data_IF_155323428442
#
_entry.id   IF_155323428442
#
_cell.length_a   1.000
_cell.length_b   1.000
_cell.length_c   1.000
_cell.angle_alpha   90.00
_cell.angle_beta   90.00
_cell.angle_gamma   90.00
#
_symmetry.space_group_name_H-M   'P 1'
#
loop_
_entity.id
_entity.type
_entity.pdbx_description
1 polymer ?
#
# COMPACT_ATOMS: atom_id res chain seq x y z
N UNK A 1 -17.19 23.88 -30.20
CA UNK A 1 -16.69 24.37 -29.00
C UNK A 1 -15.49 23.03 -28.44
N UNK A 2 -14.26 23.35 -28.65
CA UNK A 2 -13.72 22.32 -28.92
C UNK A 2 -13.09 22.25 -27.14
N UNK A 3 -13.23 20.88 -26.70
CA UNK A 3 -12.55 20.21 -25.72
C UNK A 3 -11.22 20.02 -25.86
N UNK A 4 -10.16 20.68 -25.37
CA UNK A 4 -8.52 20.59 -25.32
C UNK A 4 -8.87 19.08 -24.53
N UNK A 5 -8.29 17.86 -24.58
CA UNK A 5 -8.02 17.11 -24.91
C UNK A 5 -6.48 17.36 -23.72
N UNK A 6 -6.37 17.66 -23.23
CA UNK A 6 -5.04 17.90 -22.14
C UNK A 6 -5.03 16.00 -21.13
N UNK A 7 -4.20 15.63 -22.25
CA UNK A 7 -3.70 13.92 -21.90
C UNK A 7 -2.81 14.45 -20.50
N UNK A 8 -3.06 14.10 -19.26
CA UNK A 8 -2.23 14.75 -18.19
C UNK A 8 -0.95 13.41 -18.00
N UNK A 9 -0.27 13.69 -18.56
CA UNK A 9 0.94 13.34 -18.97
C UNK A 9 1.69 12.73 -17.82
N UNK A 10 1.49 13.76 -16.86
CA UNK A 10 2.22 13.62 -15.32
C UNK A 10 1.50 14.41 -14.19
N UNK A 11 1.35 14.07 -13.41
CA UNK A 11 0.47 14.71 -12.03
C UNK A 11 1.47 14.47 -10.77
N UNK A 12 2.29 15.52 -10.89
CA UNK A 12 3.29 15.86 -9.55
C UNK A 12 2.35 16.52 -8.40
N UNK A 13 2.29 15.60 -7.63
CA UNK A 13 1.95 15.67 -6.04
C UNK A 13 3.02 16.77 -5.60
N UNK A 14 2.24 18.12 -5.69
CA UNK A 14 3.24 19.10 -4.75
C UNK A 14 2.29 18.80 -3.35
N UNK A 15 3.17 17.89 -2.80
CA UNK A 15 3.02 17.81 -1.20
C UNK A 15 3.01 19.36 -0.48
N UNK A 16 3.70 19.93 -0.77
CA UNK A 16 3.51 21.60 -0.46
C UNK A 16 2.23 22.46 -1.24
N UNK A 17 1.86 21.96 -1.60
CA UNK A 17 0.60 22.72 -2.16
C UNK A 17 -0.38 22.57 -1.23
N UNK A 18 -0.81 23.78 -0.54
CA UNK A 18 -1.75 24.05 0.53
C UNK A 18 -3.01 23.60 0.21
N UNK A 19 -3.64 23.44 -1.13
CA UNK A 19 -5.07 22.76 -1.50
C UNK A 19 -4.88 21.02 -0.59
N UNK A 20 -3.40 20.35 -0.87
CA UNK A 20 -2.75 19.16 -0.70
C UNK A 20 -3.52 18.84 0.85
N UNK A 21 -2.96 19.98 1.38
CA UNK A 21 -2.77 19.88 3.26
C UNK A 21 -4.59 20.25 3.52
N UNK A 22 -4.82 20.67 2.79
CA UNK A 22 -6.13 21.14 3.21
C UNK A 22 -7.47 19.78 2.74
N UNK A 23 -7.24 19.05 1.62
CA UNK A 23 -8.06 18.15 1.51
C UNK A 23 -7.46 16.57 2.53
N UNK A 24 -6.21 16.72 3.09
CA UNK A 24 -5.56 15.53 3.94
C UNK A 24 -6.48 15.88 4.87
N UNK A 25 -6.18 17.07 5.76
CA UNK A 25 -6.71 17.40 6.53
C UNK A 25 -8.34 17.30 7.09
N UNK A 26 -8.95 17.76 5.94
CA UNK A 26 -10.57 17.65 5.59
C UNK A 26 -10.86 16.01 5.63
N UNK A 27 -10.19 15.24 5.32
CA UNK A 27 -10.51 13.35 4.95
C UNK A 27 -9.96 13.25 6.18
N UNK A 28 -9.21 13.54 7.04
CA UNK A 28 -9.16 13.25 8.38
C UNK A 28 -10.30 13.33 9.43
N UNK A 29 -10.44 14.68 9.71
CA UNK A 29 -11.74 14.92 10.19
C UNK A 29 -12.91 14.35 9.81
N UNK A 30 -13.39 14.39 8.37
CA UNK A 30 -14.70 13.39 8.00
C UNK A 30 -14.84 12.19 8.06
N UNK A 31 -13.70 11.63 8.29
CA UNK A 31 -13.48 9.81 8.42
C UNK A 31 -13.07 9.21 9.53
N UNK A 32 -12.26 10.18 10.44
CA UNK A 32 -12.17 9.19 12.44
C UNK A 32 -12.35 10.15 13.04
N UNK A 33 -12.81 9.85 14.32
CA UNK A 33 -12.88 10.57 15.11
C UNK A 33 -11.99 11.10 16.02
N UNK A 34 -10.51 11.96 15.40
CA UNK A 34 -9.98 12.07 15.95
C UNK A 34 -9.51 13.99 16.61
N UNK A 35 -8.76 14.07 17.61
CA UNK A 35 -8.68 15.17 18.22
C UNK A 35 -8.08 16.33 17.45
N UNK A 36 -7.60 17.65 17.69
CA UNK A 36 -7.28 18.81 16.58
C UNK A 36 -5.73 18.08 16.97
N UNK A 37 -5.18 18.41 17.69
CA UNK A 37 -3.99 17.92 18.22
C UNK A 37 -3.12 16.71 17.42
N UNK A 38 -4.29 15.62 17.72
CA UNK A 38 -3.77 14.25 16.54
C UNK A 38 -4.10 14.62 15.17
N UNK A 39 -4.73 15.20 14.86
CA UNK A 39 -5.27 15.65 13.24
C UNK A 39 -3.94 15.92 12.88
N UNK A 40 -3.15 17.58 13.59
CA UNK A 40 -2.30 18.49 13.32
C UNK A 40 -0.76 17.78 13.04
N UNK A 41 -0.79 16.40 13.93
CA UNK A 41 0.25 15.41 14.21
C UNK A 41 0.39 14.65 12.71
N UNK A 42 -0.58 14.02 12.70
CA UNK A 42 -0.48 13.29 11.92
C UNK A 42 -0.62 13.81 10.40
N UNK A 43 -1.17 15.52 9.61
CA UNK A 43 -1.14 15.77 8.52
C UNK A 43 0.32 16.80 8.51
N UNK A 44 0.73 16.77 9.73
CA UNK A 44 2.10 17.43 9.55
C UNK A 44 3.62 16.18 9.02
N UNK A 45 3.16 14.86 9.63
CA UNK A 45 4.26 13.63 9.43
C UNK A 45 4.00 13.50 7.44
N UNK A 46 2.39 13.29 7.49
CA UNK A 46 2.08 12.94 5.97
C UNK A 46 2.87 13.90 4.79
N UNK A 47 2.90 15.31 5.57
CA UNK A 47 3.33 16.42 4.43
C UNK A 47 2.26 16.36 3.01
N UNK A 48 1.18 16.75 3.35
CA UNK A 48 0.41 16.71 1.87
C UNK A 48 0.06 15.43 1.32
N UNK A 49 1.02 13.95 1.88
CA UNK A 49 0.66 12.76 1.33
C UNK A 49 -0.43 11.90 1.68
N UNK A 50 -1.66 11.97 0.60
CA UNK A 50 -3.15 11.55 0.84
C UNK A 50 -2.89 10.06 1.24
N UNK A 51 -1.79 9.22 0.46
CA UNK A 51 -1.73 7.88 0.74
C UNK A 51 -1.02 7.34 2.03
N UNK A 52 -0.22 8.03 2.59
CA UNK A 52 0.42 8.49 4.34
C UNK A 52 -0.70 7.99 5.53
N UNK A 53 -1.38 9.09 5.34
CA UNK A 53 -2.27 9.50 5.79
C UNK A 53 -3.75 7.91 5.63
N UNK A 54 -3.84 7.45 4.47
CA UNK A 54 -4.79 5.91 4.66
C UNK A 54 -3.91 4.92 4.91
N UNK A 55 -3.04 4.49 5.00
CA UNK A 55 -2.01 3.65 5.59
C UNK A 55 -2.06 3.74 6.98
N UNK A 56 -1.46 4.73 7.33
CA UNK A 56 -1.39 4.93 8.73
C UNK A 56 -2.26 4.67 9.67
N UNK A 57 -3.89 5.45 9.09
CA UNK A 57 -4.83 4.94 9.67
C UNK A 57 -5.58 3.80 9.36
N UNK A 58 -5.57 3.24 8.13
CA UNK A 58 -5.37 1.48 7.93
C UNK A 58 -4.24 0.99 9.47
N UNK A 59 -2.96 1.08 9.08
CA UNK A 59 -2.09 0.52 10.33
C UNK A 59 -3.30 0.71 12.14
N UNK A 60 -3.35 1.78 12.05
CA UNK A 60 -4.17 1.83 13.52
C UNK A 60 -5.30 0.99 13.70
N UNK A 61 -6.35 0.86 12.51
CA UNK A 61 -7.33 0.35 12.59
C UNK A 61 -6.95 -1.43 12.56
N UNK A 62 -6.43 -1.70 12.38
CA UNK A 62 -5.73 -3.31 12.30
C UNK A 62 -4.84 -3.24 13.47
N UNK A 63 -4.03 -2.93 14.10
CA UNK A 63 -3.51 -3.21 15.73
C UNK A 63 -4.29 -2.78 16.59
N UNK A 64 -5.22 -1.78 16.79
CA UNK A 64 -6.03 -1.67 17.26
C UNK A 64 -5.28 -0.39 18.44
N UNK A 65 -4.09 0.49 17.88
CA UNK A 65 -3.19 1.04 17.93
C UNK A 65 -2.79 2.46 17.35
N UNK A 66 -3.49 3.39 18.30
CA UNK A 66 -3.13 4.70 18.19
C UNK A 66 -2.16 5.71 18.45
N UNK A 67 -0.90 5.33 18.31
CA UNK A 67 0.48 6.44 18.39
C UNK A 67 0.65 7.31 17.87
N UNK A 68 0.11 9.01 17.89
CA UNK A 68 0.17 9.87 17.16
C UNK A 68 1.56 10.85 18.02
N UNK A 69 1.95 10.21 18.40
CA UNK A 69 3.69 10.37 19.08
C UNK A 69 4.62 10.18 18.01
N UNK A 70 4.48 8.77 17.57
CA UNK A 70 5.72 8.40 16.62
C UNK A 70 4.77 7.68 15.13
N UNK A 71 4.14 9.09 14.47
CA UNK A 71 3.70 8.68 13.40
C UNK A 71 5.11 8.80 12.56
N UNK A 72 5.01 7.02 11.45
CA UNK A 72 5.96 7.05 10.76
C UNK A 72 6.21 8.47 9.74
N UNK A 73 7.27 8.72 9.31
CA UNK A 73 7.89 10.22 8.17
C UNK A 73 7.88 9.85 7.10
N UNK A 74 7.48 8.78 6.51
CA UNK A 74 7.21 8.27 5.20
C UNK A 74 6.66 7.09 4.80
N UNK A 75 6.42 7.10 3.80
CA UNK A 75 5.60 5.78 3.01
C UNK A 75 6.17 3.94 3.46
N UNK A 76 7.31 4.53 3.33
CA UNK A 76 8.46 2.91 3.60
C UNK A 76 8.52 2.49 4.73
N UNK A 77 8.28 3.39 5.24
CA UNK A 77 8.24 3.14 6.97
C UNK A 77 6.78 2.74 7.36
N UNK A 78 6.11 3.04 6.48
CA UNK A 78 4.39 2.62 7.07
C UNK A 78 4.40 1.18 5.96
N UNK A 79 4.87 0.90 5.16
CA UNK A 79 5.19 -0.35 4.33
C UNK A 79 5.60 -1.53 5.31
N UNK A 80 6.98 -1.11 5.82
CA UNK A 80 7.54 -2.25 6.72
C UNK A 80 6.73 -2.29 7.68
N UNK A 81 6.18 -1.19 8.50
CA UNK A 81 5.08 -2.03 9.24
C UNK A 81 4.00 -3.04 9.32
N UNK A 82 3.46 -2.64 8.31
CA UNK A 82 2.26 -2.97 7.53
C UNK A 82 2.66 -4.40 6.54
N UNK A 83 4.32 -4.80 6.87
CA UNK A 83 4.75 -5.74 6.33
C UNK A 83 5.06 -6.84 7.57
N UNK A 84 5.71 -6.20 8.10
CA UNK A 84 6.17 -6.96 9.82
C UNK A 84 4.97 -7.48 10.27
N UNK A 85 3.55 -6.49 10.17
CA UNK A 85 2.50 -6.99 11.24
C UNK A 85 1.96 -8.16 10.62
N UNK A 86 2.39 -8.21 9.06
CA UNK A 86 1.40 -9.81 8.59
C UNK A 86 2.71 -10.82 8.18
N UNK A 87 3.60 -10.57 8.38
CA UNK A 87 4.41 -11.31 8.11
C UNK A 87 5.87 -11.95 9.16
N UNK A 88 5.78 -11.07 10.17
CA UNK A 88 7.56 -11.47 10.93
C UNK A 88 7.45 -12.49 11.89
N UNK A 89 5.88 -13.14 11.93
CA UNK A 89 6.17 -14.31 13.03
C UNK A 89 5.45 -15.60 12.20
N UNK A 90 6.01 -15.36 10.69
CA UNK A 90 5.85 -16.62 9.83
C UNK A 90 6.75 -16.07 8.97
N UNK A 91 7.90 -16.65 9.03
CA UNK A 91 9.02 -16.60 7.31
C UNK A 91 8.82 -17.62 7.04
N UNK A 92 7.97 -18.62 7.13
CA UNK A 92 7.03 -19.09 5.89
C UNK A 92 6.34 -19.08 5.31
N UNK A 93 4.70 -18.10 5.34
CA UNK A 93 4.78 -17.26 4.81
C UNK A 93 4.69 -16.50 3.63
N UNK A 94 5.75 -15.67 4.38
CA UNK A 94 6.62 -14.43 3.89
C UNK A 94 6.98 -15.43 2.24
N UNK A 95 7.65 -16.27 2.33
CA UNK A 95 8.26 -16.89 1.00
C UNK A 95 7.46 -17.66 0.41
N UNK A 96 6.36 -18.64 1.10
CA UNK A 96 4.84 -18.64 -0.21
C UNK A 96 4.72 -17.58 -0.54
N UNK A 97 4.57 -16.62 -0.06
CA UNK A 97 3.78 -14.92 -1.19
C UNK A 97 5.20 -14.42 -2.10
N UNK A 98 6.29 -14.79 -1.60
CA UNK A 98 7.05 -13.93 -2.47
C UNK A 98 6.94 -13.89 -4.02
N UNK A 99 6.62 -14.91 -4.61
CA UNK A 99 6.44 -15.26 -5.84
C UNK A 99 5.48 -14.09 -6.57
N UNK A 100 4.15 -13.99 -5.88
CA UNK A 100 3.00 -13.34 -6.28
C UNK A 100 3.20 -11.38 -6.17
N UNK A 101 4.43 -11.56 -5.21
CA UNK A 101 5.05 -9.89 -4.81
C UNK A 101 5.57 -9.49 -6.01
N UNK A 102 7.15 -10.78 -6.56
CA UNK A 102 7.44 -10.58 -8.02
C UNK A 102 6.33 -10.59 -8.91
N UNK A 103 5.35 -11.66 -9.48
CA UNK A 103 4.46 -11.05 -10.91
C UNK A 103 3.81 -9.55 -10.18
N UNK A 104 3.22 -9.58 -9.19
CA UNK A 104 2.84 -8.28 -9.18
C UNK A 104 3.72 -6.91 -9.47
N UNK A 105 4.98 -7.25 -9.11
CA UNK A 105 5.94 -6.20 -9.31
C UNK A 105 6.10 -5.84 -10.74
N UNK A 106 6.49 -6.86 -11.58
CA UNK A 106 7.10 -7.28 -13.24
C UNK A 106 6.05 -6.97 -14.12
N UNK A 107 4.66 -7.51 -13.69
CA UNK A 107 3.52 -6.81 -15.08
C UNK A 107 3.16 -5.50 -15.19
N UNK A 108 3.24 -5.64 -16.21
CA UNK A 108 2.76 -3.99 -17.05
C UNK A 108 1.47 -3.61 -16.94
N UNK A 109 0.57 -4.69 -16.89
CA UNK A 109 -1.01 -4.70 -17.10
C UNK A 109 -1.85 -5.29 -16.03
N UNK A 110 -2.79 -5.44 -14.93
CA UNK A 110 -3.59 -6.05 -14.00
C UNK A 110 -4.14 -7.40 -14.90
N UNK A 111 -3.63 -8.13 -13.97
CA UNK A 111 -3.38 -9.53 -13.72
C UNK A 111 -5.13 -10.10 -13.30
N UNK A 112 -5.31 -11.42 -13.68
CA UNK A 112 -6.33 -11.88 -12.94
C UNK A 112 -5.76 -12.70 -11.40
N UNK A 113 -6.90 -13.22 -10.93
CA UNK A 113 -6.17 -13.70 -9.56
C UNK A 113 -5.96 -15.55 -9.65
N UNK A 114 -6.72 -15.93 -10.94
CA UNK A 114 -6.17 -17.34 -11.21
C UNK A 114 -5.18 -17.50 -12.15
N UNK A 115 -5.11 -16.63 -12.55
CA UNK A 115 -3.42 -16.35 -13.68
C UNK A 115 -1.99 -15.76 -12.68
N UNK A 116 -2.45 -15.12 -11.77
CA UNK A 116 -1.88 -15.03 -10.53
C UNK A 116 -1.06 -15.81 -10.17
N UNK A 117 -2.02 -16.91 -9.61
CA UNK A 117 -2.02 -17.44 -9.09
C UNK A 117 -1.08 -18.94 -9.46
N UNK A 118 -1.24 -19.30 -11.00
CA UNK A 118 -0.68 -19.91 -12.01
C UNK A 118 1.02 -19.81 -11.91
N UNK A 119 0.86 -18.56 -12.46
CA UNK A 119 2.38 -17.89 -12.58
C UNK A 119 2.77 -18.11 -11.27
N UNK A 120 2.43 -17.81 -10.39
CA UNK A 120 3.49 -17.70 -9.01
C UNK A 120 3.75 -19.05 -9.00
N UNK A 121 2.98 -20.29 -9.06
CA UNK A 121 3.03 -21.53 -9.20
C UNK A 121 2.42 -22.04 -8.03
N UNK A 122 1.31 -21.30 -7.13
CA UNK A 122 0.79 -21.63 -6.23
C UNK A 122 -0.70 -22.50 -6.75
N UNK A 123 0.27 -24.20 -6.31
CA UNK A 123 -1.00 -25.14 -6.10
C UNK A 123 -1.69 -25.56 -5.42
N UNK A 124 -2.72 -26.12 -5.58
CA UNK A 124 -3.66 -26.61 -4.36
C UNK A 124 -4.67 -25.78 -3.93
N UNK A 125 -6.00 -26.14 -3.63
CA UNK A 125 -7.05 -25.50 -2.91
C UNK A 125 -6.56 -24.71 -1.63
N UNK A 126 -6.03 -25.74 -0.62
CA UNK A 126 -5.41 -24.89 0.48
C UNK A 126 -4.74 -23.88 0.58
N UNK A 127 -3.41 -23.75 -0.27
CA UNK A 127 -2.58 -22.45 -0.90
C UNK A 127 -3.83 -21.49 -1.16
N UNK A 128 -4.26 -21.66 -2.76
CA UNK A 128 -4.80 -20.63 -3.19
C UNK A 128 -6.05 -19.96 -1.65
N UNK A 129 -6.86 -20.89 -1.41
CA UNK A 129 -7.36 -20.26 -0.29
C UNK A 129 -6.80 -19.29 0.77
N UNK A 130 -5.99 -20.01 1.44
CA UNK A 130 -5.04 -18.93 2.16
C UNK A 130 -4.56 -17.95 1.32
N UNK A 131 -4.30 -17.52 0.44
CA UNK A 131 -3.74 -16.32 -0.43
C UNK A 131 -4.69 -15.61 -0.60
N UNK A 132 -5.83 -16.09 -1.12
CA UNK A 132 -6.97 -14.94 -1.44
C UNK A 132 -7.08 -14.03 0.36
N UNK A 133 -7.18 -15.14 1.05
CA UNK A 133 -7.79 -14.42 2.38
C UNK A 133 -6.46 -13.57 2.70
N UNK A 134 -5.75 -14.03 2.40
CA UNK A 134 -4.37 -12.70 2.95
C UNK A 134 -4.49 -11.40 2.03
N UNK A 135 -4.69 -11.89 0.91
CA UNK A 135 -4.91 -10.67 -0.26
C UNK A 135 -5.90 -9.90 -0.36
N UNK A 136 -7.68 -10.16 0.66
CA UNK A 136 -8.33 -9.67 0.70
C UNK A 136 -8.34 -9.08 1.35
N UNK A 137 -7.74 -9.83 2.66
CA UNK A 137 -8.01 -9.00 4.16
C UNK A 137 -6.63 -8.16 5.01
N UNK A 138 -5.39 -8.76 4.25
CA UNK A 138 -4.60 -8.20 5.20
C UNK A 138 -3.56 -7.27 3.85
N UNK A 139 -4.07 -7.55 2.42
CA UNK A 139 -3.13 -7.03 1.81
C UNK A 139 -3.49 -6.22 0.35
N UNK A 140 -5.62 -6.48 0.80
CA UNK A 140 -5.98 -5.44 -0.30
C UNK A 140 -5.73 -3.78 -0.27
N UNK A 141 -5.65 -3.23 0.45
CA UNK A 141 -5.59 -1.72 0.86
C UNK A 141 -3.84 -1.25 0.26
N UNK A 142 -3.23 -2.59 -0.56
CA UNK A 142 -1.92 -1.84 -1.45
C UNK A 142 -2.30 -2.45 -2.89
N UNK A 143 -3.66 -3.12 -3.11
CA UNK A 143 -3.98 -3.45 -3.91
C UNK A 143 -5.06 -3.00 -5.25
N UNK A 144 -5.64 -2.97 -6.33
CA UNK A 144 -6.17 -2.36 -7.07
C UNK A 144 -7.32 -3.71 -7.71
N UNK A 145 -8.46 -3.70 -7.93
CA UNK A 145 -9.21 -4.99 -8.11
C UNK A 145 -10.23 -3.98 -9.00
N UNK A 146 -9.89 -4.60 -10.02
CA UNK A 146 -11.33 -3.80 -11.56
C UNK A 146 -10.83 -4.50 -12.55
N UNK A 147 -12.55 -4.92 -12.64
CA UNK A 147 -12.91 -6.06 -13.69
C UNK A 147 -12.43 -7.38 -13.30
N UNK A 148 -12.26 -7.73 -12.30
CA UNK A 148 -11.49 -9.64 -11.91
C UNK A 148 -9.98 -9.18 -11.96
N UNK A 149 -9.37 -7.90 -12.36
CA UNK A 149 -8.04 -8.66 -12.41
C UNK A 149 -7.69 -7.39 -11.43
N UNK A 150 -6.18 -7.37 -11.19
CA UNK A 150 -5.45 -6.93 -10.14
C UNK A 150 -3.78 -6.49 -10.14
N UNK A 151 -3.65 -5.43 -9.36
CA UNK A 151 -2.52 -4.50 -9.63
C UNK A 151 -2.11 -3.91 -8.18
N UNK A 152 -0.69 -3.10 -8.14
CA UNK A 152 -0.59 -2.67 -6.79
C UNK A 152 -1.18 -1.73 -6.95
N UNK A 153 -1.44 -0.83 -6.00
CA UNK A 153 -2.51 0.43 -6.00
C UNK A 153 -1.50 1.86 -6.48
N UNK A 154 -0.58 1.91 -6.01
CA UNK A 154 0.48 2.80 -6.36
C UNK A 154 1.96 2.57 -6.39
N UNK A 155 2.79 2.66 -7.42
CA UNK A 155 4.20 2.55 -7.62
C UNK A 155 4.89 2.35 -6.73
N UNK A 156 5.01 3.14 -5.87
CA UNK A 156 5.68 3.33 -4.74
C UNK A 156 5.65 2.30 -3.65
N UNK A 157 4.91 1.30 -3.76
CA UNK A 157 4.87 -0.20 -3.16
C UNK A 157 5.91 -0.73 -3.70
N UNK A 158 5.44 -0.73 -5.57
CA UNK A 158 6.78 -1.47 -6.17
C UNK A 158 8.05 -1.25 -5.98
N UNK A 159 8.17 0.40 -5.89
CA UNK A 159 9.69 0.80 -5.76
C UNK A 159 9.99 0.21 -3.66
N UNK A 160 9.38 -0.01 -2.90
CA UNK A 160 9.56 0.13 -1.93
C UNK A 160 9.99 -1.65 -1.87
N UNK A 161 9.14 -2.66 -2.70
CA UNK A 161 9.42 -3.87 -2.81
C UNK A 161 10.81 -4.26 -3.35
N UNK A 162 11.22 -3.26 -4.36
CA UNK A 162 12.25 -3.82 -5.24
C UNK A 162 13.55 -3.13 -4.72
N UNK A 163 13.81 -1.92 -3.74
CA UNK A 163 14.60 -0.93 -3.12
C UNK A 163 15.44 -2.48 -2.88
N UNK A 164 16.89 -2.68 -2.94
CA UNK A 164 17.80 -3.19 -2.47
C UNK A 164 18.24 -2.60 -1.32
N UNK A 165 18.17 -1.32 -0.73
CA UNK A 165 18.80 -0.84 0.45
C UNK A 165 17.68 -0.26 1.15
N UNK A 166 16.62 -0.94 1.32
CA UNK A 166 15.98 -0.90 2.11
C UNK A 166 15.54 -2.20 2.67
N UNK A 167 14.71 -3.00 1.81
CA UNK A 167 14.22 -3.99 2.22
C UNK A 167 15.02 -5.56 2.72
N UNK A 168 15.35 -5.88 4.40
CA UNK A 168 15.44 -6.84 4.80
C UNK A 168 14.53 -8.47 3.58
N UNK A 169 13.59 -8.09 2.62
CA UNK A 169 12.87 -9.42 2.00
C UNK A 169 13.62 -8.51 0.98
N UNK A 170 14.64 -9.54 0.54
CA UNK A 170 15.30 -9.16 -0.98
C UNK A 170 14.38 -10.11 -1.52
N UNK A 171 14.15 -8.91 -3.15
CA UNK A 171 13.36 -9.42 -4.21
C UNK A 171 14.02 -9.73 -5.12
N UNK A 172 15.00 -9.07 -5.07
CA UNK A 172 16.42 -8.74 -6.38
C UNK A 172 17.61 -9.34 -6.32
N UNK A 173 18.58 -9.52 -7.10
CA UNK A 173 19.51 -9.96 -6.74
C UNK A 173 20.39 -11.09 -6.29
N UNK A 174 20.57 -12.15 -7.03
CA UNK A 174 21.49 -13.32 -6.58
C UNK A 174 22.80 -12.99 -6.53
#
# INVERSE_FOLDING_TARGET
MQFLDEKITHVFLNTSDSLNLNDVENYVRQTNQLTEPQISTLTRAANGNFLHVKLYLHYCKKTDTFDFRNVPNSLAKLYQLNFDRVFKDSENLFNDFLPVFEVLSTIQNPIGIDQLLEVSQIHGNSKKRKFETLLGNELGHFLKFEDGKMSFLHKSIIDFLTDERRNKLQFFCS
#
